data_IF_630011558920
#
_entry.id   IF_630011558920
#
_cell.length_a   1.000
_cell.length_b   1.000
_cell.length_c   1.000
_cell.angle_alpha   90.00
_cell.angle_beta   90.00
_cell.angle_gamma   90.00
#
_symmetry.space_group_name_H-M   'P 1'
#
loop_
_entity.id
_entity.type
_entity.pdbx_description
1 polymer ?
#
# COMPACT_ATOMS: atom_id res chain seq x y z
N UNK A 1 9.54 0.65 18.88
CA UNK A 1 8.10 1.12 18.52
C UNK A 1 8.14 0.95 16.80
N UNK A 2 7.08 0.03 16.36
CA UNK A 2 6.69 0.03 15.14
C UNK A 2 5.83 0.74 14.74
N UNK A 3 5.39 1.14 13.35
CA UNK A 3 4.50 1.41 12.50
C UNK A 3 4.58 0.22 11.89
N UNK A 4 3.12 -0.40 11.09
CA UNK A 4 2.61 -1.57 10.10
C UNK A 4 1.84 -0.68 9.15
N UNK A 5 2.44 -0.96 7.90
CA UNK A 5 1.48 -0.44 6.93
C UNK A 5 0.89 -1.99 6.04
N UNK A 6 -0.50 -1.83 6.35
CA UNK A 6 -0.98 -3.19 5.46
C UNK A 6 -1.57 -2.87 4.03
N UNK A 7 -1.00 -3.13 3.02
CA UNK A 7 -1.89 -2.79 1.62
C UNK A 7 -2.45 -3.91 1.23
N UNK A 8 -3.97 -3.85 0.92
CA UNK A 8 -4.83 -4.31 -0.20
C UNK A 8 -4.66 -4.06 -1.40
N UNK A 9 -4.25 -4.54 -2.25
CA UNK A 9 -4.23 -4.09 -3.68
C UNK A 9 -4.98 -3.73 -4.74
N UNK A 10 -5.19 -2.61 -5.65
CA UNK A 10 -7.06 -2.54 -5.86
C UNK A 10 -7.61 -1.27 -5.94
N UNK A 11 -8.28 -1.18 -6.79
CA UNK A 11 -9.18 -0.07 -6.49
C UNK A 11 -10.61 -0.20 -5.55
N UNK A 12 -10.25 -1.42 -5.14
CA UNK A 12 -11.35 -1.87 -4.00
C UNK A 12 -10.60 -2.25 -2.92
N UNK A 13 -9.15 -2.05 -2.70
CA UNK A 13 -8.46 -2.39 -2.00
C UNK A 13 -8.84 -1.12 -0.43
N UNK A 14 -7.50 -1.18 0.55
CA UNK A 14 -7.11 0.11 0.90
C UNK A 14 -5.47 -0.23 1.93
N UNK A 15 -5.61 0.90 2.81
CA UNK A 15 -4.07 0.79 3.42
C UNK A 15 -4.68 1.10 5.11
N UNK A 16 -4.38 -0.23 5.62
CA UNK A 16 -4.54 -0.10 7.02
C UNK A 16 -3.11 0.17 7.90
N UNK A 17 -3.23 1.29 8.57
CA UNK A 17 -1.71 2.07 9.48
C UNK A 17 -1.73 1.21 10.97
N UNK A 18 -0.68 0.59 11.64
CA UNK A 18 -1.12 -0.05 13.08
C UNK A 18 -0.11 1.04 13.25
N UNK A 19 -0.32 1.80 14.37
CA UNK A 19 0.53 2.07 15.43
C UNK A 19 0.22 2.77 16.75
N UNK A 20 0.83 2.44 17.14
CA UNK A 20 0.70 3.06 19.30
C UNK A 20 -0.55 2.02 19.56
N UNK A 21 -0.51 0.79 19.40
CA UNK A 21 -1.87 0.59 19.72
C UNK A 21 -3.65 0.46 19.23
N UNK A 22 -3.07 1.16 18.15
CA UNK A 22 -4.54 1.79 17.20
C UNK A 22 -4.42 1.43 15.99
N UNK A 23 -5.32 1.34 14.82
CA UNK A 23 -5.36 0.14 13.48
C UNK A 23 -6.08 1.51 12.94
N UNK A 24 -5.93 2.27 11.62
CA UNK A 24 -7.17 3.20 11.15
C UNK A 24 -6.68 2.47 9.72
N UNK A 25 -7.95 2.13 9.23
CA UNK A 25 -8.15 1.82 7.77
C UNK A 25 -8.41 2.97 6.56
N UNK A 26 -8.05 3.19 5.88
CA UNK A 26 -8.31 4.01 4.37
C UNK A 26 -8.40 3.36 3.23
N UNK A 27 -9.43 3.87 2.55
CA UNK A 27 -9.95 2.94 1.26
C UNK A 27 -9.08 3.14 0.63
N UNK A 28 -8.65 2.74 -0.74
CA UNK A 28 -7.32 3.12 -1.70
C UNK A 28 -8.47 4.15 -2.04
N UNK A 29 -7.53 5.38 -2.10
CA UNK A 29 -7.21 6.47 -2.72
C UNK A 29 -7.13 5.93 -3.96
N UNK A 30 -7.99 7.61 -4.91
CA UNK A 30 -8.36 7.14 -5.94
C UNK A 30 -7.03 7.59 -6.87
N UNK A 31 -6.34 8.62 -6.46
CA UNK A 31 -4.70 8.65 -7.66
C UNK A 31 -3.58 8.37 -6.89
N UNK A 32 -2.74 7.80 -7.82
CA UNK A 32 -1.43 7.41 -7.71
C UNK A 32 -0.62 7.92 -6.83
N UNK A 33 -0.73 9.70 -7.10
CA UNK A 33 -0.35 10.83 -6.14
C UNK A 33 -0.96 10.70 -4.51
N UNK A 34 -2.07 10.39 -4.65
CA UNK A 34 -2.66 10.52 -3.22
C UNK A 34 -2.49 9.19 -2.36
N UNK A 35 -1.82 8.46 -3.32
CA UNK A 35 -1.51 6.39 -2.50
C UNK A 35 -0.08 6.90 -2.30
N UNK A 36 0.61 7.92 -2.80
CA UNK A 36 1.89 8.36 -2.39
C UNK A 36 1.87 9.20 -1.29
N UNK A 37 1.22 10.30 -1.48
CA UNK A 37 0.83 10.88 -0.10
C UNK A 37 0.66 10.57 1.00
N UNK A 38 -0.12 9.61 1.12
CA UNK A 38 -0.66 8.56 2.02
C UNK A 38 0.25 7.96 3.09
N UNK A 39 1.15 7.10 2.08
CA UNK A 39 2.16 6.38 2.39
C UNK A 39 3.34 6.98 2.93
N UNK A 40 3.83 7.76 2.29
CA UNK A 40 4.64 9.11 2.72
C UNK A 40 4.32 9.53 4.13
N UNK A 41 3.33 10.52 4.74
CA UNK A 41 3.53 10.60 5.28
C UNK A 41 3.09 9.89 6.58
N UNK A 42 2.23 8.47 6.36
CA UNK A 42 3.09 7.75 7.47
C UNK A 42 4.28 7.13 7.77
N UNK A 43 5.16 7.47 6.93
CA UNK A 43 6.72 6.77 6.83
C UNK A 43 7.25 8.21 7.59
N UNK A 44 7.04 9.24 6.92
CA UNK A 44 7.36 10.79 7.69
C UNK A 44 7.42 10.81 9.38
N UNK A 45 6.33 10.38 9.53
CA UNK A 45 5.23 10.73 10.84
C UNK A 45 6.06 9.64 11.55
N UNK A 46 6.40 8.18 11.29
CA UNK A 46 7.34 6.96 11.91
C UNK A 46 8.86 7.79 12.10
N UNK A 47 9.25 8.42 10.93
CA UNK A 47 10.76 8.41 11.30
C UNK A 47 10.83 9.70 12.33
N UNK A 48 10.06 10.81 12.60
CA UNK A 48 9.88 12.04 13.55
C UNK A 48 9.64 11.12 15.23
N UNK A 49 9.39 10.31 14.99
CA UNK A 49 8.88 9.32 16.50
C UNK A 49 10.23 8.04 16.26
N UNK A 50 11.05 7.90 15.93
CA UNK A 50 12.08 7.17 15.95
C UNK A 50 11.61 5.79 15.55
N UNK A 51 10.43 5.72 14.63
CA UNK A 51 9.98 4.23 15.27
C UNK A 51 9.99 3.88 13.53
N UNK A 52 10.14 1.98 13.46
CA UNK A 52 10.57 1.48 11.95
C UNK A 52 9.48 1.64 11.46
N UNK A 53 9.50 1.76 10.02
CA UNK A 53 7.64 1.05 9.72
C UNK A 53 8.17 0.35 8.50
N UNK A 54 7.10 -0.85 8.70
CA UNK A 54 7.11 -1.94 8.04
C UNK A 54 5.97 -1.88 7.03
N UNK A 55 5.94 -2.45 5.90
CA UNK A 55 4.97 -3.17 5.09
C UNK A 55 4.70 -4.06 4.89
N UNK A 56 3.01 -5.01 4.69
CA UNK A 56 2.79 -5.70 3.90
C UNK A 56 1.46 -5.28 2.89
N UNK A 57 2.32 -5.34 1.35
CA UNK A 57 1.77 -6.15 0.77
C UNK A 57 1.41 -7.32 0.46
N UNK A 58 -0.68 -7.22 0.18
CA UNK A 58 -0.36 -8.49 -0.41
C UNK A 58 0.22 -8.78 -1.81
N UNK A 59 0.70 -10.72 -1.60
CA UNK A 59 0.94 -11.21 -2.87
C UNK A 59 0.11 -11.29 -3.85
N UNK A 60 -0.05 -10.56 -4.98
CA UNK A 60 -0.25 -10.69 -6.16
C UNK A 60 -0.15 -11.94 -7.54
N UNK A 61 -0.97 -13.11 -7.99
CA UNK A 61 -0.22 -13.83 -8.81
C UNK A 61 -0.72 -13.05 -10.30
N UNK A 62 -0.03 -13.30 -11.27
CA UNK A 62 -0.73 -12.86 -12.46
C UNK A 62 -2.26 -13.38 -12.84
N UNK A 63 -2.43 -14.19 -11.89
CA UNK A 63 -3.95 -15.14 -12.17
C UNK A 63 -4.46 -14.99 -10.88
N UNK A 64 -5.60 -14.44 -11.16
CA UNK A 64 -6.42 -13.89 -9.44
C UNK A 64 -8.17 -14.71 -9.80
N UNK A 65 -8.46 -15.55 -9.25
CA UNK A 65 -9.09 -16.77 -9.23
C UNK A 65 -9.73 -17.10 -10.70
N UNK A 66 -10.68 -15.77 -11.59
CA UNK A 66 -11.43 -16.40 -12.65
C UNK A 66 -10.68 -15.51 -13.61
N UNK A 67 -10.51 -16.07 -15.33
CA UNK A 67 -9.81 -14.97 -16.07
C UNK A 67 -10.57 -13.83 -16.43
N UNK A 68 -9.40 -13.01 -16.19
CA UNK A 68 -10.10 -11.85 -16.77
C UNK A 68 -9.46 -11.27 -18.02
N UNK A 69 -10.15 -9.94 -18.27
CA UNK A 69 -9.82 -9.28 -19.65
C UNK A 69 -8.14 -8.74 -19.37
N UNK A 70 -7.81 -8.94 -20.82
CA UNK A 70 -5.94 -9.10 -20.49
C UNK A 70 -6.32 -6.96 -20.11
N UNK A 71 -6.55 -6.74 -20.28
CA UNK A 71 -6.73 -4.92 -20.09
C UNK A 71 -7.00 -4.63 -18.46
N UNK A 72 -7.99 -5.55 -18.16
CA UNK A 72 -8.17 -5.29 -16.68
C UNK A 72 -6.56 -5.75 -15.54
N UNK A 73 -5.93 -7.36 -15.86
CA UNK A 73 -5.02 -7.44 -15.59
C UNK A 73 -3.89 -6.85 -15.68
N UNK A 74 -3.80 -5.93 -16.43
CA UNK A 74 -2.41 -4.77 -16.78
C UNK A 74 -2.96 -4.05 -15.90
N UNK A 75 -3.99 -3.29 -15.77
CA UNK A 75 -4.39 -2.16 -15.06
C UNK A 75 -3.75 -2.57 -13.64
N UNK A 76 -4.76 -4.18 -12.90
CA UNK A 76 -4.34 -4.33 -11.79
C UNK A 76 -3.23 -4.62 -11.58
N UNK A 77 -2.24 -5.18 -12.29
CA UNK A 77 -0.60 -5.06 -12.16
C UNK A 77 0.15 -4.54 -12.41
N UNK A 78 -0.21 -2.94 -13.32
CA UNK A 78 0.47 -1.45 -12.93
C UNK A 78 0.55 -1.04 -11.71
N UNK A 79 -0.70 -1.17 -10.94
CA UNK A 79 -0.75 -0.90 -9.66
C UNK A 79 -0.44 -1.41 -8.68
N UNK A 80 0.05 -2.61 -8.81
CA UNK A 80 0.42 -3.38 -7.89
C UNK A 80 1.72 -2.84 -7.96
N UNK A 81 2.42 -2.90 -9.10
CA UNK A 81 4.21 -2.73 -9.35
C UNK A 81 4.39 -1.08 -9.11
N UNK A 82 3.09 -0.50 -9.18
CA UNK A 82 3.37 1.16 -8.41
C UNK A 82 3.11 1.16 -6.70
N UNK A 83 2.70 0.56 -6.19
CA UNK A 83 2.84 -0.10 -4.81
C UNK A 83 4.03 0.04 -4.11
N UNK A 84 4.60 -1.31 -5.01
CA UNK A 84 6.00 -2.01 -4.87
C UNK A 84 7.20 -0.77 -5.23
N UNK A 85 6.96 -0.11 -6.14
CA UNK A 85 7.66 0.95 -6.65
C UNK A 85 7.74 2.13 -5.21
N UNK A 86 6.54 2.02 -4.90
CA UNK A 86 6.55 3.49 -3.54
C UNK A 86 7.39 2.67 -2.27
N UNK A 87 6.38 1.93 -2.09
CA UNK A 87 7.13 1.13 -0.15
C UNK A 87 8.86 1.13 -0.41
N UNK A 88 9.22 0.56 -1.63
CA UNK A 88 11.19 0.67 -1.78
C UNK A 88 11.52 1.95 -2.02
N UNK A 89 10.89 2.97 -2.49
CA UNK A 89 11.60 4.37 -2.72
C UNK A 89 11.23 5.01 -1.62
N UNK A 90 10.52 4.41 -0.74
CA UNK A 90 10.08 5.13 0.69
C UNK A 90 11.10 4.58 1.66
N UNK A 91 12.06 3.50 1.43
CA UNK A 91 12.63 3.08 2.24
C UNK A 91 12.23 2.18 3.27
N UNK A 92 10.98 1.59 2.92
CA UNK A 92 9.82 1.09 3.99
C UNK A 92 10.11 -0.72 3.67
#
# INVERSE_FOLDING_TARGET
>A
MKVFIAIDPGVSGGVAVTAFGETIGHAMPATPGDVLALIRDVKRAADVEGANCECVLEEVSGFVGKAQPGSAMFKFGAGYGFLMGVVQALGI
#
